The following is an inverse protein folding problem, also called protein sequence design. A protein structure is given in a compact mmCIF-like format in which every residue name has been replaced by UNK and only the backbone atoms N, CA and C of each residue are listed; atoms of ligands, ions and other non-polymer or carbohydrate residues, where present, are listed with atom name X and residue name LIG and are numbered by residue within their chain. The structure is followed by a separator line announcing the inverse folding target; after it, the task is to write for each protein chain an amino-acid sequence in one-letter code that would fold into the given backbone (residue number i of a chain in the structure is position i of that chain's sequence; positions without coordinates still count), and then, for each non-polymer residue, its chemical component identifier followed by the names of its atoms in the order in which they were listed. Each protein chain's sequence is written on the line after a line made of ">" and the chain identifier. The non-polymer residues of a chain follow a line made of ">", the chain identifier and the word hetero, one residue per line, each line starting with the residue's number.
data_IF_967284540742
#
_entry.id   IF_967284540742
#
_cell.length_a   1.000
_cell.length_b   1.000
_cell.length_c   1.000
_cell.angle_alpha   90.00
_cell.angle_beta   90.00
_cell.angle_gamma   90.00
#
_symmetry.space_group_name_H-M   'P 1'
#
loop_
_entity.id
_entity.type
_entity.pdbx_description
1 polymer ?
#
# COMPACT_ATOMS: atom_id res chain seq x y z
N UNK A 1 -15.84 -1.73 -2.67
CA UNK A 1 -14.19 -2.14 -2.91
C UNK A 1 -13.75 -3.13 -3.58
N UNK A 2 -14.52 -4.42 -3.40
CA UNK A 2 -13.44 -5.70 -3.70
C UNK A 2 -13.49 -5.27 -5.45
N UNK A 3 -14.51 -4.51 -6.10
CA UNK A 3 -14.38 -4.93 -7.58
C UNK A 3 -13.31 -3.99 -7.86
N UNK A 4 -12.96 -2.43 -7.22
CA UNK A 4 -11.94 -1.98 -7.52
C UNK A 4 -10.40 -2.79 -7.38
N UNK A 5 -10.63 -3.31 -6.20
CA UNK A 5 -9.61 -4.00 -5.82
C UNK A 5 -9.07 -5.26 -7.18
N UNK A 6 -9.90 -6.04 -7.51
CA UNK A 6 -9.96 -7.00 -8.48
C UNK A 6 -9.06 -6.54 -9.66
N UNK A 7 -9.97 -5.73 -10.23
CA UNK A 7 -9.52 -4.84 -11.50
C UNK A 7 -7.88 -4.25 -10.92
N UNK A 8 -7.79 -3.66 -10.32
CA UNK A 8 -6.14 -3.07 -9.83
C UNK A 8 -5.52 -4.01 -9.58
N UNK A 9 -5.62 -5.68 -8.91
CA UNK A 9 -4.79 -6.53 -9.30
C UNK A 9 -4.74 -7.37 -10.72
N UNK A 10 -5.53 -7.60 -11.48
CA UNK A 10 -5.53 -7.76 -12.75
C UNK A 10 -4.60 -6.82 -13.55
N UNK A 11 -4.75 -5.41 -13.26
CA UNK A 11 -3.90 -4.21 -13.94
C UNK A 11 -1.84 -4.66 -13.48
N UNK A 12 -2.24 -4.70 -12.43
CA UNK A 12 -0.60 -4.55 -11.69
C UNK A 12 -0.33 -6.26 -12.04
N UNK A 13 -0.71 -7.06 -12.02
CA UNK A 13 -0.38 -8.52 -12.26
C UNK A 13 0.28 -8.24 -13.86
N UNK A 14 -0.34 -8.01 -14.79
CA UNK A 14 -0.08 -7.74 -16.26
C UNK A 14 1.61 -6.74 -16.03
N UNK A 15 1.49 -5.63 -15.53
CA UNK A 15 2.33 -4.52 -15.59
C UNK A 15 3.50 -5.03 -14.69
N UNK A 16 3.58 -5.42 -13.52
CA UNK A 16 4.61 -5.59 -12.69
C UNK A 16 4.80 -7.12 -12.61
N UNK A 17 4.30 -8.18 -12.76
CA UNK A 17 4.37 -9.62 -12.75
C UNK A 17 4.92 -10.23 -11.17
N UNK A 18 5.65 -10.53 -11.26
CA UNK A 18 6.65 -11.23 -10.05
C UNK A 18 6.47 -10.41 -8.99
N UNK A 19 6.85 -9.08 -9.51
CA UNK A 19 7.21 -7.85 -8.60
C UNK A 19 5.59 -7.06 -7.88
N UNK A 20 4.42 -7.62 -8.15
CA UNK A 20 3.73 -7.66 -7.16
C UNK A 20 3.47 -9.24 -6.07
N UNK A 21 3.13 -8.48 -4.64
CA UNK A 21 2.67 -8.89 -4.02
C UNK A 21 1.77 -9.06 -3.06
N UNK A 22 0.92 -8.38 -3.11
CA UNK A 22 -0.70 -7.85 -2.70
C UNK A 22 -1.44 -7.23 -3.66
N UNK A 23 -3.06 -7.29 -3.14
CA UNK A 23 -3.67 -6.15 -3.84
C UNK A 23 -5.09 -6.79 -2.93
N UNK A 24 -5.31 -5.37 -1.93
CA UNK A 24 -7.05 -5.86 -1.32
C UNK A 24 -6.85 -4.38 -0.97
N UNK A 25 -8.15 -4.67 0.07
CA UNK A 25 -9.23 -3.53 0.52
C UNK A 25 -9.05 -3.46 2.06
N UNK A 26 -9.39 -2.45 2.38
CA UNK A 26 -9.80 -2.70 4.38
C UNK A 26 -10.94 -1.58 3.86
N UNK A 27 -11.55 -2.08 5.07
CA UNK A 27 -12.82 -1.49 6.28
C UNK A 27 -12.53 -1.66 7.37
N UNK A 28 -13.48 -0.71 8.22
CA UNK A 28 -13.86 -1.14 9.50
C UNK A 28 -14.17 -2.51 9.94
N UNK A 29 -13.12 -2.88 10.13
CA UNK A 29 -12.55 -4.70 10.69
C UNK A 29 -11.93 -5.81 9.79
N UNK A 30 -12.28 -5.23 8.52
CA UNK A 30 -11.90 -6.64 7.99
C UNK A 30 -10.73 -6.00 6.92
N UNK A 31 -9.99 -7.35 6.19
CA UNK A 31 -9.33 -6.95 4.86
C UNK A 31 -9.91 -8.22 4.10
N UNK A 32 -9.83 -7.75 3.26
CA UNK A 32 -9.77 -8.54 1.78
C UNK A 32 -8.72 -8.54 0.88
N UNK A 33 -8.09 -9.71 0.44
CA UNK A 33 -7.16 -9.95 -0.52
C UNK A 33 -7.69 -10.67 -1.97
N UNK A 34 -7.94 -9.37 -3.00
CA UNK A 34 -8.25 -9.98 -4.05
C UNK A 34 -6.64 -10.44 -4.66
N UNK A 35 -5.69 -10.15 -4.19
CA UNK A 35 -4.53 -10.93 -4.69
C UNK A 35 -3.32 -11.00 -3.68
N UNK A 36 -2.50 -11.99 -3.66
CA UNK A 36 -1.43 -12.71 -2.88
C UNK A 36 -0.72 -13.19 -3.72
N UNK A 37 0.66 -12.81 -3.78
CA UNK A 37 1.85 -13.95 -4.57
C UNK A 37 1.90 -14.96 -3.34
N UNK A 38 2.26 -16.16 -3.89
CA UNK A 38 1.83 -17.70 -3.71
C UNK A 38 2.77 -17.62 -2.24
N UNK A 39 4.16 -17.12 -3.10
CA UNK A 39 5.69 -17.65 -1.80
C UNK A 39 5.07 -16.59 -0.65
N UNK A 40 4.45 -15.48 -0.37
CA UNK A 40 4.09 -15.05 0.24
C UNK A 40 2.90 -15.40 1.58
N UNK A 41 2.08 -16.61 0.82
CA UNK A 41 0.86 -16.90 1.57
C UNK A 41 1.59 -17.26 3.21
N UNK A 42 2.49 -18.20 3.33
CA UNK A 42 3.30 -18.71 3.99
C UNK A 42 4.28 -17.69 5.20
N UNK A 43 4.17 -16.31 4.80
CA UNK A 43 5.11 -15.47 5.31
C UNK A 43 4.24 -14.20 6.14
N UNK A 44 2.47 -14.38 5.49
CA UNK A 44 1.86 -13.54 5.96
C UNK A 44 0.97 -13.83 7.22
N UNK A 45 1.64 -13.86 8.61
CA UNK A 45 1.18 -14.73 9.81
C UNK A 45 -0.78 -13.26 10.06
N UNK A 46 -1.69 -13.96 10.68
CA UNK A 46 -2.40 -13.12 10.58
C UNK A 46 -2.86 -11.68 11.23
N UNK A 47 -1.82 -11.72 12.51
CA UNK A 47 -1.40 -10.96 13.51
C UNK A 47 -0.44 -9.49 12.76
N UNK A 48 0.37 -10.16 11.77
CA UNK A 48 0.97 -9.04 11.30
C UNK A 48 0.07 -8.29 9.81
N UNK A 49 -1.04 -9.25 9.39
CA UNK A 49 -2.01 -8.57 8.45
C UNK A 49 -2.67 -7.29 9.23
N UNK A 50 -2.94 -8.26 10.40
CA UNK A 50 -3.83 -6.92 11.87
C UNK A 50 -3.45 -5.85 11.86
N UNK A 51 -2.03 -5.96 11.90
CA UNK A 51 -1.22 -4.57 12.35
C UNK A 51 -1.07 -3.91 11.66
N UNK A 52 -0.75 -4.15 10.03
CA UNK A 52 -0.65 -3.60 8.84
C UNK A 52 -2.19 -2.78 8.62
N UNK A 53 -3.31 -3.39 9.04
CA UNK A 53 -4.29 -3.04 8.43
C UNK A 53 -4.69 -1.87 9.44
N UNK A 54 -4.42 -1.96 11.12
CA UNK A 54 -4.72 -1.07 12.11
C UNK A 54 -3.85 0.07 11.69
N UNK A 55 -2.17 0.32 11.19
CA UNK A 55 -1.34 1.53 10.60
C UNK A 55 -2.17 2.04 9.68
N UNK A 56 -2.67 1.34 8.37
CA UNK A 56 -3.17 2.06 7.59
C UNK A 56 -4.59 2.83 7.57
N UNK A 57 -5.39 2.39 8.73
CA UNK A 57 -6.43 3.47 8.83
C UNK A 57 -6.06 4.29 9.67
N UNK A 58 -5.25 4.13 10.25
CA UNK A 58 -4.41 5.74 11.34
C UNK A 58 -4.43 6.67 10.18
N UNK A 59 -3.65 6.32 9.07
CA UNK A 59 -2.93 6.64 8.29
C UNK A 59 -4.01 7.24 7.49
N UNK A 60 -4.84 6.29 6.94
CA UNK A 60 -6.26 7.30 6.49
C UNK A 60 -6.67 7.93 6.88
N UNK A 61 -6.40 7.91 8.41
CA UNK A 61 -8.30 9.12 8.73
C UNK A 61 -6.90 10.40 9.27
N UNK A 62 -5.73 10.08 8.93
CA UNK A 62 -4.60 11.50 9.41
C UNK A 62 -4.88 12.39 7.74
N UNK A 63 -4.55 10.97 6.72
CA UNK A 63 -4.72 11.72 5.05
C UNK A 63 -6.05 12.61 4.87
N UNK A 64 -7.28 11.82 5.35
CA UNK A 64 -8.91 12.11 5.18
C UNK A 64 -8.96 13.86 5.84
N UNK A 65 -8.43 14.11 6.82
CA UNK A 65 -8.08 15.39 7.84
C UNK A 65 -6.94 16.07 7.07
N UNK A 66 -6.03 16.02 6.08
CA UNK A 66 -5.45 16.94 5.74
C UNK A 66 -6.12 18.30 5.19
N UNK A 67 -5.49 19.51 5.04
CA UNK A 67 -5.84 20.72 4.67
C UNK A 67 -6.42 20.81 3.44
N UNK A 68 -7.78 20.37 2.91
CA UNK A 68 -8.18 20.57 1.72
C UNK A 68 -7.59 22.15 0.77
N UNK A 69 -7.40 22.83 1.02
CA UNK A 69 -6.64 23.63 0.78
C UNK A 69 -5.71 23.51 -0.49
N UNK A 70 -4.85 22.20 -0.54
CA UNK A 70 -3.94 21.14 -1.11
C UNK A 70 -4.39 20.39 -2.12
N UNK A 71 -5.77 20.54 -1.68
CA UNK A 71 -6.79 19.15 -2.91
C UNK A 71 -6.41 18.06 -1.71
N UNK A 72 -8.06 17.35 -2.61
CA UNK A 72 -8.02 15.64 -1.88
C UNK A 72 -6.85 14.91 -2.11
N UNK A 73 -6.63 14.28 -1.16
CA UNK A 73 -5.68 13.10 -1.46
C UNK A 73 -6.11 12.05 -2.29
N UNK A 74 -5.16 11.74 -2.91
CA UNK A 74 -5.23 10.35 -3.94
C UNK A 74 -4.31 9.22 -3.15
N UNK A 75 -3.52 9.73 -3.10
CA UNK A 75 -2.84 8.21 -2.63
C UNK A 75 -1.59 7.98 -1.46
N UNK A 76 -0.94 7.64 -0.88
CA UNK A 76 -0.20 7.52 0.22
C UNK A 76 0.93 6.18 -0.27
N UNK A 77 2.29 6.47 0.13
CA UNK A 77 3.43 5.45 -0.27
C UNK A 77 4.02 5.42 0.89
N UNK A 78 4.27 4.00 1.47
CA UNK A 78 4.83 3.60 2.26
C UNK A 78 6.21 2.92 1.98
N UNK A 79 7.40 3.28 2.16
CA UNK A 79 8.73 2.68 1.64
C UNK A 79 8.90 1.76 3.04
N UNK A 80 8.95 0.42 3.24
CA UNK A 80 9.62 -0.35 3.87
C UNK A 80 10.55 -1.06 3.81
N UNK A 81 11.80 -1.84 4.01
CA UNK A 81 13.17 -2.58 3.79
C UNK A 81 12.53 -3.68 2.99
N UNK A 82 11.36 -4.42 2.91
CA UNK A 82 11.19 -5.72 2.01
C UNK A 82 10.22 -5.34 0.64
N UNK A 83 9.83 -3.64 0.76
CA UNK A 83 9.11 -3.66 0.04
C UNK A 83 8.31 -2.07 -0.45
N UNK A 84 7.21 -2.15 -1.07
CA UNK A 84 6.67 -0.64 -0.81
C UNK A 84 5.03 -1.11 -1.21
N UNK A 85 4.43 0.02 0.04
CA UNK A 85 2.94 -0.09 -0.25
C UNK A 85 2.09 1.10 -0.67
N UNK A 86 1.23 1.27 -1.17
CA UNK A 86 0.80 2.18 -1.82
C UNK A 86 -1.16 1.90 -1.43
N UNK A 87 -1.39 3.27 -0.78
CA UNK A 87 -3.05 3.35 -0.32
C UNK A 87 -3.48 3.98 -1.38
N UNK A 88 -4.54 3.62 -1.91
CA UNK A 88 -5.63 4.40 -2.17
C UNK A 88 -6.73 5.30 -1.66
N UNK A 89 -6.84 6.33 -1.45
CA UNK A 89 -7.80 7.20 -1.20
C UNK A 89 -9.06 7.92 -1.28
N UNK A 90 -10.50 7.19 -1.23
CA UNK A 90 -11.39 7.81 -1.70
C UNK A 90 -12.20 8.77 -0.53
N UNK A 91 -12.62 9.38 -0.81
CA UNK A 91 -13.26 10.39 0.50
C UNK A 91 -14.52 9.33 1.02
N UNK A 92 -14.68 9.52 2.12
CA UNK A 92 -15.32 8.46 3.06
C UNK A 92 -15.60 7.37 2.54
N UNK A 93 -14.43 6.76 2.27
CA UNK A 93 -14.42 5.37 1.28
C UNK A 93 -13.66 4.41 1.78
N UNK A 94 -13.93 3.10 1.90
CA UNK A 94 -12.88 1.85 2.44
C UNK A 94 -11.28 2.39 1.19
N UNK A 95 -9.92 1.88 2.25
CA UNK A 95 -8.70 1.71 1.68
C UNK A 95 -9.17 0.94 0.49
N UNK A 96 -8.01 0.81 -0.58
CA UNK A 96 -7.35 0.01 -1.31
C UNK A 96 -6.43 -0.09 -1.36
N UNK A 97 -5.65 -0.87 -1.28
CA UNK A 97 -3.70 -0.80 -1.21
C UNK A 97 -3.57 -1.80 -2.71
N UNK A 98 -2.09 -1.46 -2.52
CA UNK A 98 -1.20 -2.53 -3.23
C UNK A 98 0.03 -2.94 -2.46
N UNK A 99 0.78 -4.00 -2.72
CA UNK A 99 1.83 -4.11 -2.15
C UNK A 99 2.49 -4.56 -3.19
N UNK A 100 4.03 -3.82 -3.17
CA UNK A 100 5.20 -4.34 -4.57
C UNK A 100 6.84 -4.45 -3.49
N UNK A 101 7.35 -5.51 -4.66
CA UNK A 101 8.92 -5.43 -4.41
C UNK A 101 9.37 -3.79 -4.55
N UNK A 102 10.54 -3.70 -3.57
CA UNK A 102 11.40 -2.45 -3.55
C UNK A 102 11.99 -2.20 -5.06
N UNK A 103 11.94 -3.20 -5.77
CA UNK A 103 12.76 -2.91 -7.18
C UNK A 103 11.45 -2.07 -8.35
N UNK A 104 10.06 -2.33 -8.03
CA UNK A 104 9.28 -1.61 -8.64
C UNK A 104 9.40 -0.07 -8.80
N UNK A 105 9.26 0.57 -7.92
CA UNK A 105 9.68 1.68 -7.33
C UNK A 105 11.37 2.36 -7.50
N UNK A 106 12.29 1.74 -8.09
CA UNK A 106 13.68 1.90 -7.87
C UNK A 106 14.02 3.76 -7.86
N UNK A 107 13.84 4.29 -8.64
CA UNK A 107 14.10 5.65 -8.75
C UNK A 107 13.60 6.62 -7.58
N UNK A 108 12.28 6.07 -7.08
CA UNK A 108 11.46 7.22 -5.78
C UNK A 108 12.47 6.66 -4.29
N UNK A 109 12.43 4.97 -4.43
CA UNK A 109 13.21 4.49 -3.19
C UNK A 109 14.34 4.81 -3.07
N UNK A 110 15.31 4.85 -4.66
CA UNK A 110 16.59 5.51 -4.54
C UNK A 110 17.22 6.57 -4.12
N UNK A 111 15.92 7.75 -4.54
CA UNK A 111 16.30 9.19 -3.64
C UNK A 111 15.61 9.31 -2.50
N UNK A 112 14.95 8.62 -1.81
CA UNK A 112 14.41 8.30 -0.52
C UNK A 112 15.34 8.29 0.61
N UNK A 113 16.21 7.17 -0.07
CA UNK A 113 17.30 6.66 0.66
C UNK A 113 18.37 7.78 0.92
N UNK A 114 18.84 8.27 -0.45
CA UNK A 114 19.74 8.85 -0.40
C UNK A 114 19.44 10.31 0.31
N UNK A 115 18.31 10.69 0.55
CA UNK A 115 17.43 11.82 1.35
C UNK A 115 17.75 11.45 3.19
N UNK A 116 17.58 9.84 3.25
CA UNK A 116 17.81 9.61 5.00
C UNK A 116 19.15 9.66 5.26
N UNK A 117 20.16 9.26 3.99
CA UNK A 117 21.66 9.52 4.06
C UNK A 117 22.01 10.62 4.49
N UNK A 118 22.11 11.56 4.01
CA UNK A 118 21.75 12.94 4.33
C UNK A 118 21.60 13.75 5.53
N UNK A 119 20.66 12.70 6.09
CA UNK A 119 19.65 13.07 7.41
C UNK A 119 20.33 12.58 8.95
N UNK A 120 21.41 11.56 8.57
CA UNK A 120 21.43 10.63 9.49
C UNK A 120 23.48 10.26 9.56
N UNK A 121 23.84 10.98 8.68
CA UNK A 121 24.96 11.88 8.76
C UNK A 121 25.49 12.88 10.10
#
# INVERSE_FOLDING_TARGET
>A
MAERAHRLAEYCRDRLGDGLRAVGFHSDGDVELAYLRDDLKEQYPADRVQQFIESSRTIHRTVDELDATMGDPQASLHMLDEGLIVQFHFPGEDVVFLAMDSGVGRNFTQFVRECLDEMTE
#
